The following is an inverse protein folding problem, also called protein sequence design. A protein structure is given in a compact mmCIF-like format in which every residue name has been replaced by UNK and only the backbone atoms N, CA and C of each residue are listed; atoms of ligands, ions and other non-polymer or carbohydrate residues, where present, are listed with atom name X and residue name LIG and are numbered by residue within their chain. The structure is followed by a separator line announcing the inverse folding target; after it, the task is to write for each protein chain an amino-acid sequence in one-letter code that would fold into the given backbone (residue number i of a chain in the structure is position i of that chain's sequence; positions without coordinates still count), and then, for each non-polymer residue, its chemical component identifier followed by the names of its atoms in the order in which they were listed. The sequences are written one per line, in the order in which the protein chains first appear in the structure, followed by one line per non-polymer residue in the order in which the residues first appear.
data_IF_318625788941
#
_entry.id   IF_318625788941
#
_cell.length_a   1.000
_cell.length_b   1.000
_cell.length_c   1.000
_cell.angle_alpha   90.00
_cell.angle_beta   90.00
_cell.angle_gamma   90.00
#
_symmetry.space_group_name_H-M   'P 1'
#
loop_
_entity.id
_entity.type
_entity.pdbx_description
1 polymer ?
#
# COMPACT_ATOMS: atom_id res chain seq x y z
N UNK A 1 -6.31 -5.05 -11.07
CA UNK A 1 -5.21 -5.91 -10.05
C UNK A 1 -4.85 -5.13 -9.15
N UNK A 2 -4.51 -5.25 -7.95
CA UNK A 2 -3.97 -4.63 -6.79
C UNK A 2 -2.43 -4.95 -6.96
N UNK A 3 -2.23 -3.56 -6.48
CA UNK A 3 -0.56 -3.63 -6.35
C UNK A 3 -0.06 -3.66 -5.02
N UNK A 4 0.39 -4.23 -3.90
CA UNK A 4 1.00 -3.90 -2.82
C UNK A 4 2.34 -4.42 -2.22
N UNK A 5 2.69 -4.56 -1.15
CA UNK A 5 4.01 -4.97 -0.54
C UNK A 5 4.14 -5.86 0.66
N UNK A 6 2.84 -6.67 0.43
CA UNK A 6 2.88 -7.96 1.27
C UNK A 6 2.99 -8.01 2.13
N UNK A 7 3.29 -6.90 2.72
CA UNK A 7 2.92 -7.26 4.51
C UNK A 7 1.81 -7.05 5.14
N UNK A 8 2.04 -7.36 6.62
CA UNK A 8 1.11 -7.91 7.60
C UNK A 8 -0.35 -7.14 7.91
N UNK A 9 -1.29 -7.08 7.48
CA UNK A 9 -2.47 -6.82 7.85
C UNK A 9 -3.43 -6.38 6.48
N UNK A 10 -3.55 -4.92 6.09
CA UNK A 10 -4.07 -4.44 4.92
C UNK A 10 -3.11 -4.68 3.76
N UNK A 11 -2.45 -4.98 3.08
CA UNK A 11 -1.27 -5.36 2.24
C UNK A 11 -1.83 -6.78 2.15
N UNK A 12 -2.05 -7.58 3.34
CA UNK A 12 -2.44 -9.50 3.05
C UNK A 12 -4.01 -9.24 2.60
N UNK A 13 -4.93 -8.75 2.93
CA UNK A 13 -5.63 -8.26 2.96
C UNK A 13 -6.38 -8.06 1.74
N UNK A 14 -5.54 -6.67 1.05
CA UNK A 14 -5.82 -6.30 -0.24
C UNK A 14 -5.43 -7.57 -1.15
N UNK A 15 -4.24 -8.46 -1.08
CA UNK A 15 -4.07 -9.12 -2.22
C UNK A 15 -4.87 -10.38 -2.06
N UNK A 16 -5.32 -11.20 -0.84
CA UNK A 16 -6.39 -12.20 -0.92
C UNK A 16 -7.54 -11.95 -1.64
N UNK A 17 -8.73 -10.14 -1.35
CA UNK A 17 -9.36 -10.00 -2.07
C UNK A 17 -9.32 -9.66 -3.16
N UNK A 18 -7.93 -9.48 -3.53
CA UNK A 18 -7.86 -9.45 -5.06
C UNK A 18 -8.30 -10.50 -6.62
N UNK A 19 -7.39 -11.87 -5.11
CA UNK A 19 -7.25 -13.25 -5.61
C UNK A 19 -8.42 -13.67 -5.72
N UNK A 20 -9.14 -13.73 -4.39
CA UNK A 20 -10.63 -14.46 -3.96
C UNK A 20 -11.58 -14.46 -5.10
N UNK A 21 -11.64 -12.96 -6.03
CA UNK A 21 -12.86 -12.73 -6.65
C UNK A 21 -12.24 -12.81 -8.46
N UNK A 22 -10.91 -13.80 -8.40
CA UNK A 22 -9.73 -14.28 -9.46
C UNK A 22 -9.40 -13.21 -10.67
N UNK A 23 -8.81 -12.02 -9.32
CA UNK A 23 -8.12 -10.44 -9.91
C UNK A 23 -6.52 -11.10 -9.68
N UNK A 24 -5.70 -10.54 -10.45
CA UNK A 24 -4.71 -10.52 -10.50
C UNK A 24 -3.99 -9.42 -9.58
N UNK A 25 -2.57 -10.00 -8.77
CA UNK A 25 -1.89 -9.26 -7.65
C UNK A 25 -0.55 -9.33 -7.95
N UNK A 26 0.16 -7.53 -7.46
CA UNK A 26 1.26 -7.53 -7.78
C UNK A 26 2.26 -7.03 -6.40
N UNK A 27 2.95 -8.08 -5.79
CA UNK A 27 3.75 -7.66 -4.27
C UNK A 27 4.87 -6.98 -5.06
N UNK A 28 5.21 -5.47 -4.74
CA UNK A 28 6.58 -5.22 -4.57
C UNK A 28 6.90 -5.38 -3.66
N UNK A 29 8.12 -6.17 -3.28
CA UNK A 29 8.61 -6.17 -2.02
C UNK A 29 10.13 -5.05 -1.67
N UNK A 30 10.60 -5.31 -0.56
CA UNK A 30 11.80 -4.52 -0.04
C UNK A 30 12.78 -4.96 0.19
N UNK A 31 12.64 -6.48 -0.26
CA UNK A 31 13.72 -7.47 0.15
C UNK A 31 14.15 -8.01 -1.43
N UNK A 32 15.09 -8.93 -1.58
CA UNK A 32 15.72 -9.92 -2.48
C UNK A 32 13.67 -11.11 -2.46
N UNK A 33 14.11 -11.68 -3.97
CA UNK A 33 12.64 -12.72 -4.07
C UNK A 33 12.92 -13.33 -3.19
N UNK A 34 14.62 -14.17 -3.30
CA UNK A 34 14.57 -15.35 -2.92
C UNK A 34 14.15 -15.51 -0.97
N UNK A 35 14.26 -14.70 -0.81
CA UNK A 35 13.46 -14.40 0.85
C UNK A 35 12.04 -14.19 0.89
N UNK A 36 11.11 -15.16 1.55
CA UNK A 36 9.90 -14.12 1.85
C UNK A 36 9.41 -13.60 3.36
N UNK A 37 9.13 -12.47 3.16
CA UNK A 37 9.05 -11.67 4.41
C UNK A 37 7.41 -10.59 3.85
N UNK A 38 7.02 -10.18 5.41
CA UNK A 38 6.73 -11.59 6.52
C UNK A 38 6.90 -12.97 6.04
N UNK A 39 7.36 -13.78 7.13
CA UNK A 39 7.21 -15.38 6.41
C UNK A 39 6.09 -16.03 6.72
N UNK A 40 4.91 -14.98 7.76
CA UNK A 40 3.36 -15.44 7.54
C UNK A 40 3.06 -15.40 6.51
N UNK A 41 3.72 -14.51 5.51
CA UNK A 41 2.64 -14.38 4.24
C UNK A 41 3.46 -15.21 3.28
N UNK A 42 4.43 -16.29 3.62
CA UNK A 42 4.64 -17.74 2.14
C UNK A 42 3.76 -18.18 1.32
N UNK A 43 2.39 -18.15 2.12
CA UNK A 43 1.41 -18.86 1.42
C UNK A 43 0.99 -17.94 0.33
N UNK A 44 0.67 -16.23 0.64
CA UNK A 44 -0.08 -15.81 -0.23
C UNK A 44 0.91 -15.53 -1.11
N UNK A 45 2.28 -15.15 -1.10
CA UNK A 45 3.55 -14.90 -2.02
C UNK A 45 3.47 -16.50 -3.15
N UNK A 46 3.26 -17.57 -2.38
CA UNK A 46 3.14 -19.08 -3.53
C UNK A 46 1.43 -18.88 -3.95
N UNK A 47 0.60 -18.58 -3.29
CA UNK A 47 -1.02 -18.10 -4.29
C UNK A 47 -0.59 -17.23 -4.89
N UNK A 48 -0.36 -15.75 -5.13
CA UNK A 48 -0.14 -14.83 -5.83
C UNK A 48 0.67 -15.20 -7.53
N UNK A 49 1.66 -16.38 -7.24
CA UNK A 49 2.37 -16.78 -8.58
C UNK A 49 1.75 -18.27 -9.05
N UNK A 50 0.67 -18.72 -8.46
CA UNK A 50 -0.08 -19.89 -8.85
C UNK A 50 -1.31 -19.09 -9.69
N UNK A 51 -1.67 -18.04 -9.36
CA UNK A 51 -2.80 -17.01 -9.68
C UNK A 51 -2.05 -16.32 -10.76
N UNK A 52 -0.74 -16.71 -11.45
CA UNK A 52 -0.46 -15.81 -12.01
C UNK A 52 -0.39 -14.42 -11.89
N UNK A 53 0.14 -13.84 -10.93
CA UNK A 53 0.62 -12.76 -10.35
C UNK A 53 2.09 -12.28 -9.96
N UNK A 54 2.29 -11.43 -9.64
CA UNK A 54 4.23 -11.02 -9.87
C UNK A 54 4.38 -10.47 -8.22
N UNK A 55 5.37 -10.91 -8.18
CA UNK A 55 6.34 -10.45 -6.80
C UNK A 55 7.61 -9.66 -7.75
N UNK A 56 7.84 -8.34 -7.04
CA UNK A 56 8.85 -7.47 -7.67
C UNK A 56 9.53 -7.22 -6.65
N UNK A 57 10.97 -7.15 -6.99
CA UNK A 57 11.91 -6.46 -6.29
C UNK A 57 13.07 -5.86 -6.75
N UNK A 58 12.96 -4.63 -6.41
CA UNK A 58 14.32 -3.84 -6.79
C UNK A 58 16.14 -4.50 -6.21
N UNK A 59 16.14 -5.55 -5.15
CA UNK A 59 17.00 -5.71 -4.52
C UNK A 59 17.78 -6.78 -4.75
N UNK A 60 19.31 -6.96 -4.85
CA UNK A 60 19.70 -8.28 -5.40
C UNK A 60 19.26 -9.80 -4.91
N UNK A 61 19.98 -10.70 -4.94
CA UNK A 61 19.31 -11.98 -4.12
C UNK A 61 20.74 -11.87 -2.80
N UNK A 62 19.74 -12.38 -1.74
CA UNK A 62 20.26 -12.44 -0.16
C UNK A 62 20.28 -11.21 0.18
N UNK A 63 19.77 -9.98 -0.02
CA UNK A 63 19.58 -8.90 0.60
C UNK A 63 18.22 -9.08 1.58
N UNK A 64 18.52 -8.88 2.73
CA UNK A 64 17.59 -8.89 3.72
C UNK A 64 16.27 -7.66 3.78
N UNK A 65 15.18 -7.70 4.36
CA UNK A 65 14.51 -6.10 4.74
C UNK A 65 15.05 -5.65 5.72
N UNK A 66 14.78 -4.16 5.11
CA UNK A 66 15.47 -3.02 5.94
C UNK A 66 14.35 -1.84 5.64
N UNK A 67 14.24 -1.46 7.16
CA UNK A 67 12.80 -0.18 7.25
C UNK A 67 13.25 0.99 5.97
N UNK A 68 14.49 1.61 5.64
CA UNK A 68 14.98 1.61 4.75
C UNK A 68 14.41 1.79 2.98
N UNK A 69 14.76 0.88 3.12
CA UNK A 69 14.93 -0.33 1.50
C UNK A 69 12.82 -0.35 1.30
N UNK A 70 12.19 -1.00 2.72
CA UNK A 70 10.42 -0.45 2.78
C UNK A 70 10.04 0.76 1.87
N UNK A 71 10.53 1.69 2.77
CA UNK A 71 10.38 3.11 2.63
C UNK A 71 10.97 3.34 1.06
N UNK A 72 11.62 3.14 0.39
CA UNK A 72 12.10 3.27 -0.70
C UNK A 72 11.43 2.54 -1.44
N UNK A 73 10.99 1.77 -1.68
CA UNK A 73 9.61 0.52 -2.17
C UNK A 73 8.81 1.09 -2.78
N UNK A 74 8.50 1.51 -1.88
CA UNK A 74 6.73 2.97 -2.01
C UNK A 74 6.83 3.43 -2.97
N UNK A 75 7.46 4.06 -3.59
CA UNK A 75 7.38 4.50 -5.03
C UNK A 75 7.27 3.57 -6.10
N UNK A 76 7.99 2.65 -5.76
CA UNK A 76 7.29 1.45 -7.11
C UNK A 76 5.85 1.27 -7.04
N UNK A 77 5.15 1.00 -5.73
CA UNK A 77 4.07 0.57 -5.21
C UNK A 77 3.04 2.20 -6.11
N UNK A 78 3.11 3.24 -5.88
CA UNK A 78 2.60 4.65 -6.55
C UNK A 78 2.89 4.79 -7.89
N UNK A 79 4.29 4.30 -8.22
CA UNK A 79 4.50 4.67 -9.33
C UNK A 79 3.34 3.56 -10.74
N UNK A 80 2.89 2.22 -10.35
CA UNK A 80 2.49 1.22 -11.12
C UNK A 80 0.98 1.10 -10.77
N UNK A 81 0.47 1.68 -9.78
CA UNK A 81 -0.78 1.65 -9.52
C UNK A 81 -1.56 2.71 -9.95
N UNK A 82 -2.65 3.59 -10.52
CA UNK A 82 -3.80 4.53 -11.22
C UNK A 82 -3.77 4.54 -9.89
N UNK A 83 -4.51 4.63 -9.11
CA UNK A 83 -5.33 5.05 -8.11
C UNK A 83 -4.58 4.54 -6.51
N UNK A 84 -4.11 5.17 -5.83
CA UNK A 84 -3.51 4.77 -4.33
C UNK A 84 -4.67 5.11 -3.22
N UNK A 85 -4.71 3.88 -2.51
CA UNK A 85 -6.06 3.88 -1.60
C UNK A 85 -4.77 3.75 0.38
N UNK A 86 -5.24 4.91 0.83
CA UNK A 86 -4.72 4.51 2.55
C UNK A 86 -5.85 4.04 3.26
N UNK A 87 -5.89 2.42 3.30
CA UNK A 87 -7.06 2.05 4.00
C UNK A 87 -7.07 2.76 5.36
N UNK A 88 -5.75 2.36 6.23
CA UNK A 88 -5.74 2.93 7.82
C UNK A 88 -4.35 3.38 8.18
N UNK A 89 -4.03 4.10 8.57
CA UNK A 89 -2.95 4.58 9.20
C UNK A 89 -2.79 5.68 10.31
N UNK A 90 -1.43 5.03 11.40
CA UNK A 90 -1.53 6.00 12.46
C UNK A 90 -0.84 7.54 11.87
N UNK A 91 -0.29 8.66 12.37
CA UNK A 91 0.19 9.68 11.81
C UNK A 91 1.39 9.34 11.48
N UNK A 92 2.21 8.81 12.02
CA UNK A 92 3.59 8.25 11.31
C UNK A 92 3.76 6.69 11.19
N UNK A 93 3.60 6.76 9.76
CA UNK A 93 3.23 5.64 8.98
C UNK A 93 4.17 5.80 7.98
N UNK A 94 4.80 4.78 7.41
CA UNK A 94 5.18 4.19 5.95
C UNK A 94 4.23 4.64 4.80
N UNK A 95 3.34 4.00 5.21
CA UNK A 95 2.05 4.39 4.46
C UNK A 95 1.71 5.61 3.98
N UNK A 96 2.43 6.60 4.61
CA UNK A 96 1.94 8.12 3.90
C UNK A 96 3.47 8.56 3.09
N UNK A 97 4.11 7.46 3.05
CA UNK A 97 5.66 8.01 1.98
C UNK A 97 4.93 7.35 0.36
N UNK A 98 3.99 6.35 0.78
CA UNK A 98 3.59 6.06 -0.68
C UNK A 98 2.60 7.07 -1.24
N UNK A 99 1.76 7.69 -0.49
CA UNK A 99 0.69 8.48 -0.57
C UNK A 99 1.40 10.03 -0.84
N UNK A 100 2.44 10.21 -0.78
CA UNK A 100 3.38 11.31 -1.09
C UNK A 100 3.87 10.74 -2.64
N UNK A 101 4.18 9.68 -2.89
CA UNK A 101 5.15 9.53 -3.74
C UNK A 101 3.52 9.82 -5.18
N UNK A 102 2.45 9.08 -4.96
CA UNK A 102 1.31 9.15 -5.22
C UNK A 102 1.05 10.55 -6.01
N UNK A 103 0.91 11.57 -4.98
CA UNK A 103 0.82 12.57 -5.64
C UNK A 103 1.66 13.54 -6.18
N UNK A 104 2.74 12.98 -5.87
CA UNK A 104 4.08 12.78 -6.78
C UNK A 104 4.11 12.75 -8.07
N UNK A 105 3.12 11.58 -8.55
CA UNK A 105 3.28 11.21 -9.88
C UNK A 105 1.92 11.94 -10.48
N UNK A 106 1.11 12.03 -9.71
CA UNK A 106 0.07 12.84 -10.60
C UNK A 106 -0.65 11.98 -10.54
N UNK A 107 -1.13 10.49 -9.36
CA UNK A 107 -1.67 9.77 -9.22
C UNK A 107 -3.12 10.27 -8.71
N UNK A 108 -3.99 9.96 -8.34
CA UNK A 108 -5.53 9.15 -7.64
C UNK A 108 -4.85 9.09 -6.43
N UNK A 109 -5.57 9.91 -5.67
CA UNK A 109 -5.00 9.50 -3.93
C UNK A 109 -6.48 9.69 -2.79
N UNK A 110 -6.97 8.33 -2.86
CA UNK A 110 -8.00 7.83 -2.14
C UNK A 110 -7.89 7.43 -0.42
N UNK A 111 -8.29 7.92 0.69
CA UNK A 111 -8.31 7.73 1.89
C UNK A 111 -9.37 7.22 2.44
N UNK A 112 -9.64 6.47 3.14
CA UNK A 112 -10.76 5.64 4.23
C UNK A 112 -11.15 6.85 5.19
N UNK A 113 -12.11 7.48 5.40
CA UNK A 113 -12.95 8.44 6.17
C UNK A 113 -13.86 7.63 7.33
N UNK A 114 -12.86 7.89 7.88
CA UNK A 114 -13.75 6.96 9.92
C UNK A 114 -14.70 8.10 10.35
N UNK A 115 -15.91 7.38 10.86
CA UNK A 115 -16.94 8.52 12.06
C UNK A 115 -15.93 9.18 12.54
N UNK A 116 -14.95 8.59 14.06
CA UNK A 116 -14.34 8.44 14.68
C UNK A 116 -12.42 8.46 14.59
N UNK A 117 -12.05 10.04 14.83
CA UNK A 117 -10.64 10.07 14.69
C UNK A 117 -9.36 9.27 16.02
N UNK A 118 -9.19 8.20 15.78
CA UNK A 118 -8.34 7.51 16.69
C UNK A 118 -6.80 7.36 16.35
N UNK A 119 -5.82 7.60 17.25
CA UNK A 119 -4.52 7.01 16.88
C UNK A 119 -4.02 6.00 15.71
N UNK A 120 -4.81 5.31 15.52
CA UNK A 120 -4.75 4.50 14.57
C UNK A 120 -5.07 4.57 13.36
N UNK A 121 -6.25 5.96 12.71
CA UNK A 121 -6.66 6.48 11.68
C UNK A 121 -6.56 7.67 11.14
N UNK A 122 -5.27 8.47 12.65
CA UNK A 122 -4.96 9.69 12.81
C UNK A 122 -3.91 9.79 11.29
N UNK A 123 -3.53 9.45 10.33
CA UNK A 123 -2.98 9.53 9.41
C UNK A 123 -3.76 9.86 7.93
N UNK A 124 -4.88 9.12 8.26
CA UNK A 124 -6.12 9.24 7.05
C UNK A 124 -6.57 10.57 7.30
N UNK A 125 -6.84 10.94 8.88
CA UNK A 125 -7.72 11.81 8.99
C UNK A 125 -6.49 13.56 8.80
N UNK A 126 -5.33 13.52 8.71
CA UNK A 126 -4.36 14.20 7.99
C UNK A 126 -4.66 14.80 6.89
N UNK A 127 -4.50 13.75 6.01
CA UNK A 127 -4.49 13.82 4.76
C UNK A 127 -5.80 14.17 3.87
N UNK A 128 -6.97 13.64 4.96
CA UNK A 128 -8.30 13.99 4.25
C UNK A 128 -8.51 15.90 4.89
N UNK A 129 -7.98 16.41 5.35
CA UNK A 129 -8.00 17.66 6.03
C UNK A 129 -6.92 18.65 5.55
N UNK A 130 -5.99 18.24 5.70
CA UNK A 130 -4.89 19.04 4.93
C UNK A 130 -4.62 19.19 3.70
N UNK A 131 -4.77 20.45 3.44
CA UNK A 131 -5.17 20.96 1.89
C UNK A 131 -3.31 20.86 1.59
N UNK A 132 -3.19 20.86 0.07
CA UNK A 132 -2.07 21.03 -0.71
C UNK A 132 -2.10 22.43 -1.08
N UNK A 133 -0.37 23.06 -0.94
CA UNK A 133 0.14 24.18 -0.88
C UNK A 133 -0.33 24.47 -2.58
N UNK A 134 -0.09 23.44 -3.42
CA UNK A 134 -0.09 24.45 -4.59
C UNK A 134 -1.64 24.30 -4.92
N UNK A 135 -2.69 23.12 -4.87
CA UNK A 135 -3.92 23.32 -5.22
C UNK A 135 -5.08 24.05 -4.36
N UNK A 136 -4.44 23.99 -3.11
CA UNK A 136 -5.53 24.44 -2.20
C UNK A 136 -6.85 23.38 -1.97
N UNK A 137 -7.06 21.84 -2.56
CA UNK A 137 -7.47 20.99 -2.49
C UNK A 137 -6.92 19.77 -0.92
N UNK A 138 -7.90 19.10 -0.48
CA UNK A 138 -7.21 18.01 0.35
C UNK A 138 -6.08 16.80 -0.28
N UNK A 139 -5.15 16.46 0.25
CA UNK A 139 -4.03 15.47 0.30
C UNK A 139 -4.74 14.57 -0.21
N UNK A 140 -6.38 13.85 -0.24
CA UNK A 140 -6.56 12.89 -0.71
C UNK A 140 -8.03 12.88 -0.57
N UNK A 141 -8.95 12.19 -1.76
CA UNK A 141 -10.31 12.07 -1.47
C UNK A 141 -10.76 10.83 -0.63
N UNK A 142 -11.90 11.57 -0.11
CA UNK A 142 -12.08 10.39 1.07
C UNK A 142 -13.44 9.26 0.17
N UNK A 143 -12.90 7.95 0.58
CA UNK A 143 -13.65 7.28 0.63
C UNK A 143 -14.33 6.83 1.60
N UNK A 144 -16.03 6.85 1.77
CA UNK A 144 -16.88 6.18 3.09
C UNK A 144 -17.24 4.96 2.87
N UNK A 145 -16.66 4.06 4.00
CA UNK A 145 -16.99 3.06 4.25
C UNK A 145 -18.57 2.89 4.57
N UNK A 146 -19.58 2.03 3.42
CA UNK A 146 -20.45 2.17 3.97
C UNK A 146 -21.08 1.15 4.69
N UNK A 147 -22.03 1.21 5.99
CA UNK A 147 -21.51 0.43 6.96
C UNK A 147 -22.66 -0.71 6.55
N UNK A 148 -22.20 -1.82 6.32
CA UNK A 148 -23.31 -3.14 6.08
C UNK A 148 -24.48 -2.93 7.05
#
# INVERSE_FOLDING_TARGET
MIVSGLALGCDTSAHKGGLDVGGKTIAIVGICIDICHPKENKWLEQRILQDEGLILSEQPFGVKANPSRLVARNRLQAAMSETEILTQCPEKSGSLHTMRFARKYVKESLAVKFPVVTSTNAGNHTLLTQLSSTSGKPLATPILLNTL
#
